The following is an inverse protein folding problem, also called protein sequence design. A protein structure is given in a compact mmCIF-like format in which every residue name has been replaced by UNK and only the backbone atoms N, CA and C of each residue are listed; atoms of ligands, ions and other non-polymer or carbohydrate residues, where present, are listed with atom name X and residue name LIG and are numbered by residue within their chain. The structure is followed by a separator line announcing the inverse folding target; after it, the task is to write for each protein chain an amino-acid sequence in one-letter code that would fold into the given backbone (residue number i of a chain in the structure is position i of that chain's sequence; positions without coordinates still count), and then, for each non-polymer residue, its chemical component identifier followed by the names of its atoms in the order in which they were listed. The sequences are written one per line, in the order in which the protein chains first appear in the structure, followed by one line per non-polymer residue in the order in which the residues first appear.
data_IF_859857455840
#
_entry.id   IF_859857455840
#
_cell.length_a   1.000
_cell.length_b   1.000
_cell.length_c   1.000
_cell.angle_alpha   90.00
_cell.angle_beta   90.00
_cell.angle_gamma   90.00
#
_symmetry.space_group_name_H-M   'P 1'
#
loop_
_entity.id
_entity.type
_entity.pdbx_description
1 polymer ?
#
# COMPACT_ATOMS: atom_id res chain seq x y z
N UNK A 1 8.67 11.91 8.88
CA UNK A 1 9.01 10.69 9.95
C UNK A 1 7.91 9.94 9.93
N UNK A 2 6.10 10.34 10.23
CA UNK A 2 5.66 9.49 11.56
C UNK A 2 5.07 8.79 10.00
N UNK A 3 4.57 9.65 8.64
CA UNK A 3 3.57 8.78 7.63
C UNK A 3 4.33 7.33 6.57
N UNK A 4 5.70 7.28 7.20
CA UNK A 4 6.51 5.95 5.90
C UNK A 4 6.09 4.86 7.51
N UNK A 5 6.19 4.86 8.76
CA UNK A 5 6.12 3.75 9.68
C UNK A 5 4.29 3.77 9.76
N UNK A 6 3.55 4.82 9.37
CA UNK A 6 2.23 4.01 9.39
C UNK A 6 1.82 3.31 8.41
N UNK A 7 2.10 4.07 7.11
CA UNK A 7 1.95 2.85 5.62
C UNK A 7 2.53 1.50 5.95
N UNK A 8 3.76 1.31 6.53
CA UNK A 8 3.98 0.06 7.27
C UNK A 8 3.19 -0.48 8.40
N UNK A 9 2.75 -0.03 8.84
CA UNK A 9 2.03 -0.96 10.10
C UNK A 9 0.74 -1.25 9.06
N UNK A 10 -0.14 -0.74 8.56
CA UNK A 10 -1.18 -0.69 7.86
C UNK A 10 -1.09 -1.91 6.62
N UNK A 11 0.12 -2.38 5.89
CA UNK A 11 0.58 -2.91 5.19
C UNK A 11 0.87 -4.68 6.07
N UNK A 12 1.37 -4.52 7.14
CA UNK A 12 1.63 -5.40 8.01
C UNK A 12 0.33 -6.31 8.28
N UNK A 13 -0.49 -5.42 8.62
CA UNK A 13 -1.99 -5.58 9.17
C UNK A 13 -2.75 -6.25 8.01
N UNK A 14 -2.76 -5.69 7.25
CA UNK A 14 -3.09 -6.65 5.82
C UNK A 14 -2.40 -8.00 5.35
N UNK A 15 -1.39 -8.05 4.97
CA UNK A 15 -0.36 -9.22 5.59
C UNK A 15 -1.25 -9.85 6.47
N UNK A 16 -1.13 -9.89 8.12
CA UNK A 16 -1.77 -10.51 9.31
C UNK A 16 -2.79 -11.30 8.99
N UNK A 17 -3.89 -10.45 8.42
CA UNK A 17 -4.91 -10.57 7.99
C UNK A 17 -6.08 -9.91 9.10
N UNK A 18 -5.27 -9.00 9.51
CA UNK A 18 -5.77 -7.89 10.70
C UNK A 18 -6.11 -6.46 10.21
N UNK A 19 -6.02 -6.23 8.92
CA UNK A 19 -5.97 -5.16 8.35
C UNK A 19 -7.56 -5.06 7.31
N UNK A 20 -8.29 -3.78 7.49
CA UNK A 20 -9.49 -3.41 6.97
C UNK A 20 -9.55 -2.58 6.08
N UNK A 21 -10.53 -2.14 5.30
CA UNK A 21 -11.08 -1.49 4.45
C UNK A 21 -10.42 -0.55 4.55
N UNK A 22 -10.82 0.39 5.63
CA UNK A 22 -9.71 1.63 6.29
C UNK A 22 -9.07 1.76 6.07
N UNK A 23 -7.55 0.70 5.79
CA UNK A 23 -6.61 0.67 6.21
C UNK A 23 -6.02 0.86 4.87
N UNK A 24 -6.91 0.65 3.46
CA UNK A 24 -6.45 0.30 2.15
C UNK A 24 -6.75 2.26 1.63
N UNK A 25 -7.54 2.45 2.28
CA UNK A 25 -8.19 4.08 2.04
C UNK A 25 -6.94 4.98 2.47
N UNK A 26 -6.32 4.58 3.97
CA UNK A 26 -5.65 5.29 4.72
C UNK A 26 -4.31 5.47 3.83
N UNK A 27 -3.68 4.12 2.84
CA UNK A 27 -2.81 4.02 2.08
C UNK A 27 -3.24 4.91 1.12
N UNK A 28 -3.93 5.23 0.52
CA UNK A 28 -4.45 5.98 -0.58
C UNK A 28 -4.44 7.25 -0.58
N UNK A 29 -4.80 7.38 0.62
CA UNK A 29 -4.65 9.52 1.18
C UNK A 29 -3.45 9.42 1.68
N UNK A 30 -2.49 8.42 2.48
CA UNK A 30 -0.82 8.73 2.70
C UNK A 30 -0.15 9.11 1.42
N UNK A 31 -0.60 8.65 -0.05
CA UNK A 31 0.17 8.07 -1.10
C UNK A 31 0.19 9.92 -1.66
N UNK A 32 -0.73 10.66 -1.48
CA UNK A 32 -1.19 12.29 -1.62
C UNK A 32 -0.56 12.90 -0.43
N UNK A 33 -0.76 12.76 0.52
CA UNK A 33 -0.25 13.55 1.48
C UNK A 33 1.27 13.72 1.79
N UNK A 34 2.32 12.69 1.26
CA UNK A 34 3.82 12.26 1.03
C UNK A 34 3.93 12.58 -0.14
N UNK A 35 3.06 13.31 -1.25
CA UNK A 35 3.42 13.64 -2.36
C UNK A 35 4.97 14.70 -2.94
N UNK A 36 5.43 14.77 -3.55
CA UNK A 36 6.32 15.51 -4.30
C UNK A 36 5.44 17.49 -3.48
N UNK A 37 6.34 18.02 -3.36
CA UNK A 37 5.67 19.44 -2.72
C UNK A 37 5.32 19.70 -1.54
N UNK A 38 5.16 18.32 -0.63
CA UNK A 38 4.40 18.18 0.85
C UNK A 38 5.69 17.40 1.70
N UNK A 39 6.55 17.12 1.01
CA UNK A 39 7.92 16.76 2.09
C UNK A 39 9.22 17.23 1.61
N UNK A 40 10.30 17.20 3.18
CA UNK A 40 11.44 18.12 2.78
C UNK A 40 12.44 17.78 1.31
N UNK A 41 12.28 15.96 1.43
CA UNK A 41 13.15 15.32 0.63
C UNK A 41 12.70 14.49 -0.59
N UNK A 42 13.09 13.81 -1.50
CA UNK A 42 12.78 12.73 -2.39
C UNK A 42 12.28 11.29 -1.98
N UNK A 43 12.79 11.26 -0.22
CA UNK A 43 12.25 10.16 -0.04
C UNK A 43 11.34 9.27 0.18
N UNK A 44 10.02 10.32 0.86
CA UNK A 44 8.89 10.09 0.72
C UNK A 44 8.01 9.99 -0.45
N UNK A 45 8.17 10.49 -1.40
CA UNK A 45 7.02 10.45 -2.84
C UNK A 45 8.21 9.47 -3.31
N UNK A 46 9.37 8.99 -3.49
CA UNK A 46 9.61 7.89 -3.93
C UNK A 46 9.30 6.46 -3.16
N UNK A 47 8.97 6.61 -2.13
CA UNK A 47 7.94 5.41 -1.60
C UNK A 47 6.75 5.58 -1.81
N UNK A 48 6.27 6.46 -1.74
CA UNK A 48 4.86 6.89 -2.53
C UNK A 48 4.35 6.13 -3.76
N UNK A 49 5.06 6.52 -4.64
CA UNK A 49 4.78 6.21 -6.12
C UNK A 49 4.38 4.55 -6.23
N UNK A 50 5.81 3.87 -5.74
CA UNK A 50 5.02 2.42 -5.99
C UNK A 50 3.90 1.76 -5.36
N UNK A 51 3.62 2.54 -3.94
CA UNK A 51 2.32 2.59 -3.15
C UNK A 51 1.32 2.82 -4.13
N UNK A 52 1.57 4.20 -4.65
CA UNK A 52 0.03 4.15 -5.18
C UNK A 52 -0.49 3.34 -6.83
N UNK A 53 0.88 2.93 -8.00
CA UNK A 53 0.74 2.09 -8.29
C UNK A 53 -0.16 0.67 -8.07
N UNK A 54 0.76 0.43 -6.61
CA UNK A 54 0.16 -0.79 -6.51
C UNK A 54 -1.18 -0.76 -6.13
N UNK A 55 -1.70 0.44 -5.32
CA UNK A 55 -3.11 0.50 -5.08
C UNK A 55 -3.94 0.88 -6.15
N UNK A 56 -3.53 1.43 -7.01
CA UNK A 56 -4.05 1.60 -8.56
C UNK A 56 -4.41 0.31 -9.56
N UNK A 57 -3.36 -0.84 -9.37
CA UNK A 57 -3.49 -1.47 -10.47
C UNK A 57 -3.66 -2.93 -9.56
N UNK A 58 -3.62 -3.44 -8.56
CA UNK A 58 -3.87 -4.47 -7.66
C UNK A 58 -4.50 -4.63 -6.32
N UNK A 59 -5.50 -3.10 -6.61
CA UNK A 59 -6.42 -3.00 -5.39
C UNK A 59 -7.25 -4.33 -4.84
N UNK A 60 -7.62 -5.27 -5.98
CA UNK A 60 -8.42 -6.08 -5.59
C UNK A 60 -7.38 -7.10 -4.33
N UNK A 61 -6.03 -7.08 -4.63
CA UNK A 61 -5.52 -8.11 -4.18
C UNK A 61 -5.24 -7.58 -2.50
N UNK A 62 -5.22 -6.38 -2.27
CA UNK A 62 -5.64 -5.72 -1.17
C UNK A 62 -6.59 -6.13 -0.63
N UNK A 63 -7.92 -5.65 -1.27
CA UNK A 63 -9.51 -6.34 -0.56
C UNK A 63 -9.45 -7.49 -0.41
N UNK A 64 -9.13 -8.35 -0.94
CA UNK A 64 -9.03 -9.70 -0.62
C UNK A 64 -7.92 -10.16 0.47
N UNK A 65 -7.06 -9.33 1.17
CA UNK A 65 -6.56 -9.42 2.26
C UNK A 65 -7.16 -9.01 3.31
N UNK A 66 -7.69 -8.13 3.21
CA UNK A 66 -9.49 -7.75 4.36
C UNK A 66 -10.30 -9.30 4.19
N UNK A 67 -10.76 -9.66 3.20
CA UNK A 67 -12.01 -10.59 3.04
C UNK A 67 -11.36 -11.75 3.23
N UNK A 68 -9.97 -12.03 4.12
CA UNK A 68 -9.39 -13.22 4.00
C UNK A 68 -10.11 -14.53 2.06
N UNK A 69 -10.06 -13.63 1.42
CA UNK A 69 -10.49 -14.33 -0.26
C UNK A 69 -9.08 -14.72 -0.40
N UNK A 70 -9.18 -15.96 -0.91
CA UNK A 70 -7.83 -16.62 -1.45
C UNK A 70 -8.05 -15.86 -2.61
N UNK A 71 -6.95 -14.56 -3.09
CA UNK A 71 -6.45 -14.25 -4.10
C UNK A 71 -6.06 -15.43 -5.06
N UNK A 72 -6.65 -15.61 -6.66
CA UNK A 72 -6.09 -16.45 -7.26
C UNK A 72 -4.38 -15.99 -7.55
N UNK A 73 -3.66 -16.71 -6.72
CA UNK A 73 -2.29 -16.14 -6.89
C UNK A 73 -1.56 -15.41 -7.93
N UNK A 74 -1.16 -14.55 -8.30
CA UNK A 74 -0.65 -14.18 -9.28
C UNK A 74 0.88 -15.28 -10.11
N UNK A 75 0.56 -16.19 -10.54
CA UNK A 75 1.74 -16.77 -10.95
C UNK A 75 2.32 -16.00 -11.90
N UNK A 76 3.81 -16.01 -11.57
CA UNK A 76 4.85 -15.30 -12.60
C UNK A 76 5.57 -13.84 -12.36
N UNK A 77 6.19 -13.90 -10.84
CA UNK A 77 7.63 -12.41 -10.73
C UNK A 77 8.30 -13.45 -10.35
N UNK A 78 9.05 -14.57 -11.35
CA UNK A 78 10.16 -14.81 -11.37
C UNK A 78 10.42 -14.44 -12.81
N UNK A 79 11.96 -13.42 -12.99
CA UNK A 79 12.79 -13.13 -14.33
C UNK A 79 12.22 -11.78 -14.94
N UNK A 80 12.70 -10.81 -13.92
CA UNK A 80 13.66 -10.16 -14.77
C UNK A 80 14.97 -10.25 -14.41
#
# INVERSE_FOLDING_TARGET
RDGLPWAVKALKALENGEGKMEDIEHLSELTKKLWIGKTFCAHAPGAMEPLMGALKYFRSEFEAKVTNRPVAQASHVEQV
#
